data_IF_612842292646
#
_entry.id   IF_612842292646
#
_cell.length_a   1.000
_cell.length_b   1.000
_cell.length_c   1.000
_cell.angle_alpha   90.00
_cell.angle_beta   90.00
_cell.angle_gamma   90.00
#
_symmetry.space_group_name_H-M   'P 1'
#
loop_
_entity.id
_entity.type
_entity.pdbx_description
1 polymer ?
#
# COMPACT_ATOMS: atom_id res chain seq x y z
N UNK A 1 21.85 -0.35 -26.56
CA UNK A 1 20.89 -0.87 -25.44
C UNK A 1 20.27 -0.02 -24.61
N UNK A 2 19.92 1.03 -24.69
CA UNK A 2 19.58 2.22 -23.84
C UNK A 2 18.94 1.24 -22.43
N UNK A 3 19.32 1.51 -21.41
CA UNK A 3 18.53 0.92 -20.20
C UNK A 3 17.08 1.79 -20.09
N UNK A 4 15.88 1.16 -19.99
CA UNK A 4 14.52 2.17 -20.01
C UNK A 4 14.77 2.74 -18.98
N UNK A 5 15.37 3.98 -18.69
CA UNK A 5 15.12 4.47 -17.46
C UNK A 5 14.38 5.31 -16.87
N UNK A 6 13.29 4.81 -17.38
CA UNK A 6 11.34 5.19 -16.98
C UNK A 6 10.95 4.21 -15.89
N UNK A 7 10.82 4.30 -14.74
CA UNK A 7 10.06 3.49 -13.81
C UNK A 7 8.41 2.83 -15.01
N UNK A 8 8.68 1.19 -14.00
CA UNK A 8 7.56 0.31 -14.95
C UNK A 8 6.54 0.37 -14.43
N UNK A 9 5.07 0.32 -14.82
CA UNK A 9 3.82 0.45 -14.09
C UNK A 9 3.40 -0.34 -13.26
N UNK A 10 4.53 -1.40 -12.85
CA UNK A 10 4.63 -2.12 -11.70
C UNK A 10 5.17 -1.39 -10.47
N UNK A 11 6.66 -0.92 -10.67
CA UNK A 11 6.91 -0.12 -9.82
C UNK A 11 6.45 0.83 -8.92
N UNK A 12 5.29 1.68 -10.36
CA UNK A 12 4.97 3.02 -9.73
C UNK A 12 3.51 2.42 -9.00
N UNK A 13 2.40 1.15 -8.97
CA UNK A 13 2.01 0.43 -8.45
C UNK A 13 2.34 0.02 -6.69
N UNK A 14 3.89 -0.16 -7.07
CA UNK A 14 4.41 -0.67 -5.74
C UNK A 14 4.56 0.24 -4.82
N UNK A 15 5.05 1.38 -5.91
CA UNK A 15 5.35 3.05 -4.96
C UNK A 15 3.56 3.79 -3.83
N UNK A 16 2.67 3.49 -5.25
CA UNK A 16 1.25 3.74 -4.32
C UNK A 16 1.14 2.79 -3.04
N UNK A 17 1.59 1.20 -3.46
CA UNK A 17 1.11 0.40 -1.99
C UNK A 17 1.58 0.65 -1.28
N UNK A 18 3.27 1.07 -1.24
CA UNK A 18 4.05 0.96 0.04
C UNK A 18 3.36 2.82 0.43
N UNK A 19 2.92 3.91 -0.22
CA UNK A 19 2.59 5.06 0.42
C UNK A 19 1.55 4.97 1.03
N UNK A 20 0.73 4.23 0.57
CA UNK A 20 -1.28 3.98 1.31
C UNK A 20 -0.72 3.17 2.28
N UNK A 21 -0.50 2.09 2.45
CA UNK A 21 -0.32 1.26 3.51
C UNK A 21 0.52 1.75 4.26
N UNK A 22 1.79 2.21 4.15
CA UNK A 22 2.81 3.11 4.96
C UNK A 22 2.09 4.26 5.94
N UNK A 23 1.34 4.54 5.16
CA UNK A 23 0.22 5.98 5.64
C UNK A 23 -0.99 5.21 6.92
N UNK A 24 -1.74 4.11 6.28
CA UNK A 24 -2.49 3.54 7.10
C UNK A 24 -2.08 3.27 8.30
N UNK A 25 -0.58 2.49 8.02
CA UNK A 25 0.00 1.82 9.54
C UNK A 25 0.73 2.81 10.54
N UNK A 26 0.75 4.65 9.73
CA UNK A 26 1.24 5.30 10.96
C UNK A 26 -0.35 5.96 11.78
N UNK A 27 -1.32 5.78 11.09
CA UNK A 27 -2.55 5.83 11.66
C UNK A 27 -3.06 5.04 12.56
N UNK A 28 -2.93 3.64 12.59
CA UNK A 28 -3.19 2.86 13.55
C UNK A 28 -2.04 3.11 14.98
N UNK A 29 -0.70 2.88 14.20
CA UNK A 29 0.21 3.11 15.93
C UNK A 29 -0.31 4.48 16.20
N UNK A 30 -1.20 5.62 15.38
CA UNK A 30 -1.27 6.86 16.08
C UNK A 30 -3.04 6.48 17.06
N UNK A 31 -3.70 5.64 16.53
CA UNK A 31 -4.97 5.25 17.26
C UNK A 31 -4.14 4.43 18.30
N UNK A 32 -3.32 3.36 18.44
CA UNK A 32 -2.73 2.60 20.01
C UNK A 32 -2.31 3.96 20.51
N UNK A 33 -1.55 4.80 20.42
CA UNK A 33 -1.26 6.19 21.27
C UNK A 33 -2.45 6.93 21.81
N UNK A 34 -3.40 7.09 21.05
CA UNK A 34 -4.29 7.93 21.40
C UNK A 34 -5.37 7.25 22.55
N UNK A 35 -5.52 6.07 22.46
CA UNK A 35 -6.14 4.58 22.99
C UNK A 35 -5.13 4.51 24.53
N UNK A 36 -4.05 4.50 24.16
CA UNK A 36 -3.47 4.31 25.39
C UNK A 36 -3.07 5.80 26.32
N UNK A 37 -3.65 7.10 25.74
CA UNK A 37 -3.96 8.51 26.60
C UNK A 37 -5.01 8.41 27.25
N UNK A 38 -6.35 7.37 27.06
CA UNK A 38 -7.41 7.28 26.97
C UNK A 38 -8.42 8.52 25.97
N UNK A 39 -7.85 9.02 24.87
CA UNK A 39 -8.64 9.30 23.73
C UNK A 39 -9.29 7.86 23.01
N UNK A 40 -10.45 7.32 23.03
CA UNK A 40 -10.71 6.30 22.44
C UNK A 40 -11.48 6.71 21.57
N UNK A 41 -12.40 8.18 21.29
CA UNK A 41 -12.69 8.93 20.43
C UNK A 41 -11.66 9.07 19.53
N UNK A 42 -10.65 9.54 19.37
CA UNK A 42 -9.75 9.82 18.46
C UNK A 42 -9.00 8.88 17.88
N UNK A 43 -8.76 7.81 19.00
CA UNK A 43 -8.35 6.47 18.30
C UNK A 43 -9.51 5.56 17.26
N UNK A 44 -10.70 5.77 17.69
CA UNK A 44 -11.55 5.41 16.93
C UNK A 44 -11.50 5.94 15.22
N UNK A 45 -11.33 7.49 15.46
CA UNK A 45 -11.62 8.23 14.02
C UNK A 45 -10.14 7.65 13.15
N UNK A 46 -8.97 7.93 14.14
CA UNK A 46 -8.14 7.27 13.41
C UNK A 46 -8.06 5.87 12.35
N UNK A 47 -8.55 4.86 13.54
CA UNK A 47 -8.52 3.46 12.87
C UNK A 47 -9.88 3.32 11.63
N UNK A 48 -10.39 4.20 11.77
CA UNK A 48 -11.29 4.55 10.45
C UNK A 48 -10.56 5.31 9.15
N UNK A 49 -9.81 6.31 9.00
CA UNK A 49 -9.55 6.72 8.45
C UNK A 49 -8.13 5.83 7.65
N UNK A 50 -7.47 5.21 8.60
CA UNK A 50 -6.30 4.02 8.40
C UNK A 50 -6.59 3.24 7.27
N UNK A 51 -8.09 2.93 8.39
CA UNK A 51 -8.49 1.50 7.24
C UNK A 51 -9.12 2.21 5.96
N UNK A 52 -9.46 3.26 5.96
CA UNK A 52 -10.05 3.58 4.74
C UNK A 52 -9.31 4.10 3.23
N UNK A 53 -7.37 4.65 3.95
CA UNK A 53 -6.74 4.52 3.32
C UNK A 53 -5.83 3.05 2.65
N UNK A 54 -5.90 2.34 3.47
CA UNK A 54 -5.49 0.67 3.76
C UNK A 54 -6.38 -0.16 2.62
N UNK A 55 -7.34 0.65 2.55
CA UNK A 55 -8.27 -0.40 1.36
C UNK A 55 -8.21 0.72 -0.33
N UNK A 56 -7.58 1.27 0.25
CA UNK A 56 -7.10 2.50 -1.50
C UNK A 56 -6.29 1.64 -1.89
N UNK A 57 -5.23 1.54 -1.51
CA UNK A 57 -4.12 0.64 -1.58
C UNK A 57 -3.98 -1.19 -2.10
N UNK A 58 -4.68 -1.35 -1.04
CA UNK A 58 -5.16 -2.59 -1.26
C UNK A 58 -5.88 -2.91 -2.80
N UNK A 59 -6.51 -1.96 -2.80
CA UNK A 59 -7.43 -2.02 -4.60
C UNK A 59 -6.06 -2.01 -5.48
N UNK A 60 -5.36 -1.01 -5.31
CA UNK A 60 -4.24 -1.33 -6.47
C UNK A 60 -3.68 -1.98 -6.28
N UNK A 61 -3.28 -2.81 -5.74
CA UNK A 61 -2.72 -4.56 -5.37
C UNK A 61 -3.75 -5.18 -5.83
N UNK A 62 -5.39 -5.28 -5.77
CA UNK A 62 -5.86 -5.79 -6.48
C UNK A 62 -5.97 -5.89 -7.72
N UNK A 63 -5.86 -4.57 -8.16
CA UNK A 63 -5.92 -4.73 -10.06
C UNK A 63 -4.39 -4.69 -10.53
N UNK A 64 -3.53 -4.57 -9.89
CA UNK A 64 -2.32 -5.42 -10.60
C UNK A 64 -2.32 -6.70 -10.51
N UNK A 65 -2.99 -7.32 -9.37
CA UNK A 65 -2.97 -8.64 -9.57
C UNK A 65 -3.82 -9.24 -10.89
N UNK A 66 -5.12 -8.74 -11.15
CA UNK A 66 -5.93 -8.79 -12.00
C UNK A 66 -5.59 -8.74 -13.57
N UNK A 67 -4.41 -7.57 -13.79
CA UNK A 67 -3.75 -6.99 -14.81
C UNK A 67 -2.57 -8.40 -15.19
N UNK A 68 -2.21 -8.48 -13.89
CA UNK A 68 -1.26 -10.14 -14.55
C UNK A 68 -1.58 -11.00 -15.17
N UNK A 69 -3.19 -11.59 -14.44
CA UNK A 69 -3.83 -12.52 -14.89
C UNK A 69 -4.75 -12.50 -16.51
N UNK A 70 -4.92 -11.08 -16.92
CA UNK A 70 -5.28 -11.50 -17.92
C UNK A 70 -4.46 -11.20 -19.29
N UNK A 71 -3.17 -10.34 -18.81
CA UNK A 71 -2.35 -10.11 -20.07
C UNK A 71 -1.89 -11.18 -20.31
N UNK A 72 -1.75 -12.80 -19.30
CA UNK A 72 -0.25 -13.61 -19.23
C UNK A 72 0.79 -13.59 -19.26
N UNK A 73 1.24 -12.35 -18.80
CA UNK A 73 2.41 -11.63 -18.78
C UNK A 73 2.81 -11.59 -17.22
N UNK A 74 4.41 -12.36 -17.15
CA UNK A 74 4.87 -12.53 -15.65
C UNK A 74 4.65 -11.10 -15.65
N UNK A 75 3.89 -10.69 -14.61
CA UNK A 75 4.54 -8.74 -13.60
C UNK A 75 6.47 -9.22 -13.43
N UNK A 76 6.97 -7.90 -13.96
CA UNK A 76 7.97 -7.90 -13.99
C UNK A 76 8.75 -7.90 -12.24
N UNK A 77 9.60 -8.83 -11.81
CA UNK A 77 9.69 -8.82 -10.46
C UNK A 77 10.62 -8.17 -10.48
N UNK A 78 10.73 -6.84 -8.67
CA UNK A 78 11.11 -6.48 -8.79
C UNK A 78 11.70 -6.32 -7.23
N UNK A 79 12.70 -5.73 -6.25
CA UNK A 79 12.95 -5.80 -5.03
C UNK A 79 12.14 -4.62 -4.57
N UNK A 80 11.37 -3.40 -4.74
CA UNK A 80 10.20 -2.54 -4.55
C UNK A 80 9.02 -3.26 -4.75
N UNK A 81 8.86 -3.85 -5.49
CA UNK A 81 7.61 -5.10 -5.99
C UNK A 81 7.43 -6.06 -4.59
N UNK A 82 8.29 -6.75 -4.64
CA UNK A 82 8.66 -7.58 -2.96
C UNK A 82 8.52 -6.87 -2.07
N UNK A 83 8.83 -5.56 -1.43
CA UNK A 83 8.53 -4.87 -0.73
C UNK A 83 7.36 -4.24 -0.09
N UNK A 84 6.73 -3.88 -1.56
CA UNK A 84 5.35 -3.21 -1.31
C UNK A 84 4.36 -4.50 -1.18
N UNK A 85 4.70 -5.82 -1.63
CA UNK A 85 3.64 -7.24 -1.18
C UNK A 85 3.96 -7.31 0.13
N UNK A 86 5.59 -7.05 0.93
CA UNK A 86 5.68 -7.47 2.45
C UNK A 86 4.66 -6.46 3.07
N UNK A 87 4.63 -5.37 2.79
CA UNK A 87 3.73 -3.80 3.66
C UNK A 87 2.60 -4.93 3.67
N UNK A 88 2.02 -5.05 2.78
CA UNK A 88 0.43 -5.07 2.42
C UNK A 88 -0.25 -6.41 3.53
#
# INVERSE_FOLDING_TARGET
MALDDGMTATQEAAFEIIATVGTAKSMYIGAIQKAKAGDIEGARADILAGTEIFNEGHSTHLNMLQQSAIDNNNVEFSLILLHAEDQL
#
